data_IF_918585978617
#
_entry.id   IF_918585978617
#
_cell.length_a   1.000
_cell.length_b   1.000
_cell.length_c   1.000
_cell.angle_alpha   90.00
_cell.angle_beta   90.00
_cell.angle_gamma   90.00
#
_symmetry.space_group_name_H-M   'P 1'
#
loop_
_entity.id
_entity.type
_entity.pdbx_description
1 polymer ?
#
# COMPACT_ATOMS: atom_id res chain seq x y z
N UNK A 1 -1.78 -1.05 5.07
CA UNK A 1 -1.09 -2.18 5.18
C UNK A 1 -0.45 -2.12 4.06
N UNK A 2 -0.05 -1.19 3.29
CA UNK A 2 0.33 -1.13 1.76
C UNK A 2 1.56 -2.22 1.74
N UNK A 3 2.56 -2.37 2.38
CA UNK A 3 4.06 -3.25 2.05
C UNK A 3 3.44 -4.72 1.93
N UNK A 4 2.38 -4.88 1.96
CA UNK A 4 1.69 -6.44 2.12
C UNK A 4 0.98 -6.66 0.74
N UNK A 5 0.91 -5.85 -0.16
CA UNK A 5 0.21 -5.74 -1.54
C UNK A 5 1.14 -6.53 -2.31
N UNK A 6 1.00 -7.62 -3.06
CA UNK A 6 2.03 -8.26 -4.27
C UNK A 6 2.10 -7.20 -5.30
N UNK A 7 1.59 -6.43 -5.44
CA UNK A 7 0.86 -5.48 -6.70
C UNK A 7 1.88 -4.14 -6.43
N UNK A 8 2.73 -3.97 -5.16
CA UNK A 8 3.35 -2.82 -5.32
C UNK A 8 4.94 -3.12 -5.45
N UNK A 9 5.45 -2.65 -6.36
CA UNK A 9 7.12 -2.23 -6.52
C UNK A 9 7.80 -1.57 -5.75
N UNK A 10 7.30 -0.04 -6.07
CA UNK A 10 7.71 1.02 -5.28
C UNK A 10 6.81 1.55 -4.54
N UNK A 11 7.28 2.24 -3.26
CA UNK A 11 6.08 3.02 -2.47
C UNK A 11 7.18 4.31 -1.32
N UNK A 12 6.71 4.94 -1.50
CA UNK A 12 7.50 6.35 -1.30
C UNK A 12 6.35 7.16 -0.50
N UNK A 13 6.84 7.75 0.70
CA UNK A 13 6.42 8.67 1.29
C UNK A 13 7.06 10.03 1.35
N UNK A 14 5.81 10.97 1.66
CA UNK A 14 6.72 12.47 1.20
C UNK A 14 5.99 13.30 2.35
N UNK A 15 6.77 14.04 3.27
CA UNK A 15 6.38 14.67 4.03
C UNK A 15 7.38 15.78 4.69
N UNK A 16 6.87 17.05 5.22
CA UNK A 16 7.82 18.17 5.55
C UNK A 16 8.08 17.77 6.98
N UNK A 17 7.43 17.01 7.76
CA UNK A 17 7.97 16.80 9.15
C UNK A 17 9.33 15.79 9.01
N UNK A 18 10.18 15.70 9.06
CA UNK A 18 11.33 14.46 8.93
C UNK A 18 11.57 14.23 10.45
N UNK A 19 11.23 14.68 11.44
CA UNK A 19 11.09 14.30 12.62
C UNK A 19 10.31 12.92 13.12
N UNK A 20 8.66 12.85 12.19
CA UNK A 20 8.21 11.84 12.46
C UNK A 20 8.30 10.70 11.72
N UNK A 21 8.91 10.87 10.47
CA UNK A 21 9.16 9.85 9.27
C UNK A 21 10.59 9.16 10.32
N UNK A 22 11.86 10.18 11.11
CA UNK A 22 12.13 9.06 11.59
C UNK A 22 12.00 8.59 12.90
N UNK A 23 10.62 8.97 13.02
CA UNK A 23 10.15 8.21 14.48
C UNK A 23 9.43 6.75 13.70
N UNK A 24 9.01 6.54 12.95
CA UNK A 24 8.33 5.85 12.15
C UNK A 24 8.94 4.92 11.58
N UNK A 25 9.83 5.24 10.73
CA UNK A 25 10.64 4.62 9.71
C UNK A 25 10.94 3.04 9.87
N UNK A 26 11.31 2.84 11.63
CA UNK A 26 11.84 1.41 11.97
C UNK A 26 10.00 0.36 11.34
N UNK A 27 8.94 0.67 11.43
CA UNK A 27 7.75 -0.02 10.77
C UNK A 27 7.92 -0.04 9.70
N UNK A 28 8.85 0.21 8.80
CA UNK A 28 8.43 0.30 7.21
C UNK A 28 9.99 -0.76 7.12
N UNK A 29 10.57 -0.85 8.03
CA UNK A 29 11.88 -2.23 7.38
C UNK A 29 11.46 -3.09 7.18
N UNK A 30 11.92 -4.16 5.94
CA UNK A 30 11.50 -5.65 6.30
C UNK A 30 11.95 -5.94 7.61
N UNK A 31 11.14 -6.85 7.96
CA UNK A 31 11.01 -7.85 9.22
C UNK A 31 11.64 -9.27 8.93
N UNK A 32 11.75 -10.12 9.58
CA UNK A 32 12.86 -11.57 9.83
C UNK A 32 12.05 -12.49 8.83
N UNK A 33 10.54 -12.61 8.89
CA UNK A 33 10.02 -13.43 7.60
C UNK A 33 9.70 -12.98 6.19
N UNK A 34 10.03 -11.76 6.08
CA UNK A 34 10.40 -11.28 5.01
C UNK A 34 11.60 -12.31 3.51
N UNK A 35 12.51 -12.23 4.89
CA UNK A 35 13.53 -12.60 4.01
C UNK A 35 13.40 -14.31 4.57
N UNK A 36 12.37 -14.83 5.43
CA UNK A 36 12.68 -16.38 5.36
C UNK A 36 11.64 -16.44 4.15
N UNK A 37 10.64 -15.69 3.88
CA UNK A 37 9.52 -16.20 2.69
C UNK A 37 9.36 -14.81 2.12
N UNK A 38 10.29 -14.26 0.80
CA UNK A 38 10.83 -13.28 0.40
C UNK A 38 9.24 -13.30 -1.01
N UNK A 39 8.94 -12.31 -1.31
CA UNK A 39 8.13 -12.18 -2.79
C UNK A 39 8.53 -13.00 -3.48
N UNK A 40 8.04 -12.54 -4.83
CA UNK A 40 8.41 -13.03 -6.26
C UNK A 40 9.21 -11.30 -6.14
N UNK A 41 8.52 -10.47 -6.72
CA UNK A 41 8.97 -9.27 -6.83
C UNK A 41 9.57 -8.48 -5.61
N UNK A 42 10.52 -7.89 -6.02
CA UNK A 42 11.21 -6.65 -4.85
C UNK A 42 10.28 -5.72 -4.63
N UNK A 43 10.08 -4.96 -3.24
CA UNK A 43 9.31 -3.96 -2.42
C UNK A 43 10.32 -3.13 -2.36
N UNK A 44 11.01 -1.79 -2.82
CA UNK A 44 11.40 -0.69 -2.27
C UNK A 44 10.64 0.65 -2.01
N UNK A 45 10.66 0.60 -0.76
CA UNK A 45 10.26 1.82 0.12
C UNK A 45 10.88 2.75 0.95
N UNK A 46 10.65 3.99 0.25
CA UNK A 46 11.47 5.48 0.28
C UNK A 46 10.88 6.11 1.21
N UNK A 47 11.24 7.49 2.06
CA UNK A 47 10.80 8.26 2.42
C UNK A 47 11.95 9.56 2.30
N UNK A 48 10.97 10.46 1.86
CA UNK A 48 10.90 11.99 1.49
C UNK A 48 11.06 12.86 2.56
N UNK A 49 11.90 14.23 2.29
CA UNK A 49 11.78 14.91 3.28
C UNK A 49 11.89 16.13 2.28
N UNK A 50 10.33 16.99 2.22
CA UNK A 50 10.29 17.69 1.02
C UNK A 50 9.10 18.49 1.25
N UNK A 51 8.37 19.24 0.25
CA UNK A 51 6.85 20.04 -0.03
C UNK A 51 6.83 19.79 -0.89
N UNK A 52 5.07 18.91 -0.67
CA UNK A 52 4.37 18.88 -2.08
C UNK A 52 4.42 19.86 -3.21
N UNK A 53 4.68 21.13 -2.68
CA UNK A 53 4.38 22.20 -3.60
C UNK A 53 5.93 22.64 -4.59
N UNK A 54 6.90 21.68 -4.50
CA UNK A 54 7.91 21.23 -5.17
C UNK A 54 8.09 20.05 -6.07
N UNK A 55 8.18 20.67 -7.84
CA UNK A 55 8.80 19.97 -8.13
C UNK A 55 9.99 18.72 -7.95
N UNK A 56 10.24 17.56 -8.24
CA UNK A 56 11.27 16.59 -7.80
C UNK A 56 11.14 15.48 -8.61
N UNK A 57 12.05 15.07 -9.17
CA UNK A 57 12.18 14.21 -10.30
C UNK A 57 12.09 12.75 -9.56
N UNK A 58 12.29 12.44 -8.30
CA UNK A 58 12.23 11.43 -7.51
C UNK A 58 10.65 11.06 -7.92
N UNK A 59 9.78 11.50 -7.89
CA UNK A 59 8.56 11.38 -7.96
C UNK A 59 7.70 11.36 -9.26
N UNK A 60 8.40 11.48 -10.04
CA UNK A 60 7.55 11.14 -12.19
C UNK A 60 7.88 9.30 -11.84
N UNK A 61 6.44 8.98 -13.09
CA UNK A 61 7.12 7.85 -12.86
C UNK A 61 6.09 6.96 -12.08
N UNK A 62 4.94 7.55 -11.09
CA UNK A 62 4.05 7.13 -10.34
C UNK A 62 2.96 6.24 -10.75
N UNK A 63 2.09 5.59 -10.54
CA UNK A 63 1.00 4.85 -11.59
C UNK A 63 -0.11 5.45 -10.38
N UNK A 64 -0.21 5.23 -8.86
CA UNK A 64 -1.00 6.12 -8.06
C UNK A 64 -0.67 7.15 -6.72
N UNK A 65 -1.03 8.55 -6.94
CA UNK A 65 -0.36 9.72 -5.95
C UNK A 65 -1.45 9.40 -4.86
N UNK A 66 -1.61 9.89 -3.74
CA UNK A 66 -2.54 9.35 -2.32
C UNK A 66 -2.22 10.38 -1.65
N UNK A 67 -3.07 11.37 -1.55
CA UNK A 67 -3.24 13.39 -0.83
C UNK A 67 -3.95 12.96 0.30
N UNK A 68 -3.95 12.48 1.11
CA UNK A 68 -4.82 11.92 2.46
C UNK A 68 -4.62 13.08 3.36
N UNK A 69 -5.86 13.48 3.53
CA UNK A 69 -6.14 14.62 4.71
C UNK A 69 -4.84 15.46 4.79
N UNK A 70 -4.75 16.29 3.45
CA UNK A 70 -3.43 17.19 3.05
C UNK A 70 -4.19 18.27 2.31
N UNK A 71 -5.00 18.69 1.89
CA UNK A 71 -4.68 19.83 1.10
C UNK A 71 -4.99 20.93 1.92
N UNK A 72 -5.87 20.74 2.95
CA UNK A 72 -6.52 21.75 4.27
C UNK A 72 -5.22 22.31 4.84
N UNK A 73 -4.04 22.06 5.00
CA UNK A 73 -3.14 21.97 5.93
C UNK A 73 -1.90 23.14 4.80
N UNK A 74 -2.25 23.14 3.16
CA UNK A 74 -1.16 24.00 2.80
C UNK A 74 -1.76 25.39 3.08
N UNK A 75 -1.20 26.29 3.13
CA UNK A 75 -1.12 27.81 2.78
C UNK A 75 -1.66 28.19 1.62
N UNK A 76 -2.72 29.21 1.23
CA UNK A 76 -2.66 29.70 -0.03
C UNK A 76 -2.24 29.34 -1.25
N UNK A 77 -0.76 29.88 -0.94
CA UNK A 77 0.44 30.21 -2.40
C UNK A 77 0.43 28.20 -2.92
N UNK A 78 0.53 27.52 -1.76
CA UNK A 78 1.23 26.26 -1.63
C UNK A 78 -0.22 25.10 -2.66
N UNK A 79 -1.55 25.46 -2.16
CA UNK A 79 -2.53 25.02 -2.82
C UNK A 79 -2.92 25.33 -4.29
N UNK A 80 -2.16 26.87 -4.46
CA UNK A 80 -2.03 27.44 -6.17
C UNK A 80 -1.10 26.42 -6.66
N UNK A 81 -0.04 25.77 -6.04
CA UNK A 81 1.28 25.13 -6.86
C UNK A 81 0.85 23.81 -6.98
N UNK A 82 -0.20 23.08 -5.86
CA UNK A 82 -0.17 21.42 -5.94
C UNK A 82 -1.03 21.16 -7.24
N UNK A 83 -1.53 21.63 -8.31
CA UNK A 83 -1.90 20.95 -8.60
C UNK A 83 -0.94 20.82 -9.98
N UNK A 84 -0.18 22.15 -10.27
CA UNK A 84 0.59 21.93 -11.29
C UNK A 84 1.27 20.62 -10.92
N UNK A 85 2.21 21.00 -9.49
CA UNK A 85 2.73 19.61 -9.59
C UNK A 85 2.28 18.22 -9.40
N UNK A 86 0.84 18.25 -8.88
CA UNK A 86 0.63 16.52 -8.51
C UNK A 86 -0.01 16.27 -10.47
N UNK A 87 -0.51 16.70 -10.94
CA UNK A 87 -1.46 16.58 -12.09
C UNK A 87 -0.50 16.82 -13.06
N UNK A 88 0.18 17.59 -13.19
CA UNK A 88 0.58 18.47 -14.25
C UNK A 88 2.32 17.83 -14.12
N UNK A 89 3.26 17.95 -13.21
CA UNK A 89 4.61 17.39 -13.37
C UNK A 89 4.71 15.79 -13.19
N UNK A 90 3.68 15.55 -11.97
CA UNK A 90 4.00 13.97 -11.82
C UNK A 90 3.07 12.84 -12.49
N UNK A 91 1.86 13.59 -13.14
CA UNK A 91 1.05 13.12 -13.73
C UNK A 91 0.52 11.56 -13.61
N UNK A 92 0.24 11.13 -12.40
CA UNK A 92 0.31 9.96 -12.27
C UNK A 92 -1.41 9.38 -12.89
N UNK A 93 -1.51 8.12 -13.12
CA UNK A 93 -2.80 7.07 -13.91
C UNK A 93 -3.76 7.68 -13.10
N UNK A 94 -3.19 7.82 -11.43
CA UNK A 94 -4.66 7.67 -10.43
C UNK A 94 -4.16 8.93 -9.48
N UNK A 95 -5.33 9.40 -8.77
CA UNK A 95 -4.80 10.60 -7.85
C UNK A 95 -5.99 10.46 -7.13
N UNK A 96 -5.95 10.17 -5.46
CA UNK A 96 -6.94 10.11 -4.67
C UNK A 96 -6.54 11.36 -3.45
N UNK A 97 -7.33 11.90 -3.70
CA UNK A 97 -7.48 13.54 -2.48
C UNK A 97 -8.61 12.96 -1.74
N UNK A 98 -8.56 13.35 0.00
CA UNK A 98 -9.38 13.43 0.91
C UNK A 98 -9.01 14.67 1.30
N UNK A 99 -10.33 15.39 2.03
CA UNK A 99 -10.20 16.44 3.11
C UNK A 99 -11.65 16.33 3.59
N UNK A 100 -11.61 17.04 5.04
CA UNK A 100 -13.08 17.36 5.66
C UNK A 100 -13.94 17.98 4.83
N UNK A 101 -15.11 17.38 4.89
CA UNK A 101 -16.63 17.96 4.63
C UNK A 101 -17.04 18.69 5.73
N UNK A 102 -16.57 20.28 5.36
CA UNK A 102 -17.07 21.43 6.35
C UNK A 102 -18.89 21.37 7.53
N UNK A 103 -19.67 20.70 5.74
CA UNK A 103 -21.12 20.71 5.97
C UNK A 103 -21.44 19.25 7.05
N UNK A 104 -20.55 18.48 7.82
CA UNK A 104 -20.47 17.68 8.71
C UNK A 104 -20.14 18.13 10.20
N UNK A 105 -19.61 19.34 9.98
CA UNK A 105 -18.64 19.97 11.22
C UNK A 105 -19.76 19.96 12.79
N UNK A 106 -21.20 20.49 12.20
CA UNK A 106 -21.92 21.00 13.22
C UNK A 106 -22.29 19.18 13.58
N UNK A 107 -21.63 18.28 13.33
CA UNK A 107 -22.65 16.60 13.82
C UNK A 107 -21.72 16.28 14.92
N UNK A 108 -20.21 17.17 14.85
CA UNK A 108 -19.33 16.67 15.66
C UNK A 108 -19.16 17.83 17.26
N UNK A 109 -18.72 17.16 18.31
CA UNK A 109 -18.80 17.51 19.27
C UNK A 109 -17.50 18.51 19.74
N UNK A 110 -17.87 19.38 20.06
CA UNK A 110 -16.04 20.71 20.24
C UNK A 110 -15.77 21.24 19.07
N UNK A 111 -16.38 20.91 17.75
CA UNK A 111 -16.03 21.55 16.85
C UNK A 111 -16.59 22.89 16.62
N UNK A 112 -16.08 24.46 16.59
CA UNK A 112 -16.41 25.62 16.26
C UNK A 112 -16.64 26.45 14.84
N UNK A 113 -15.41 25.83 13.96
CA UNK A 113 -14.95 26.57 12.96
C UNK A 113 -14.65 25.08 12.06
N UNK A 114 -13.06 25.21 12.76
CA UNK A 114 -12.18 23.66 12.17
C UNK A 114 -12.07 22.76 12.53
N UNK A 115 -12.10 21.11 12.43
CA UNK A 115 -11.87 19.96 13.23
C UNK A 115 -10.32 20.27 14.05
N UNK A 116 -9.54 20.93 13.00
CA UNK A 116 -8.38 20.93 13.34
C UNK A 116 -7.72 22.70 13.61
N UNK A 117 -6.89 23.05 14.64
CA UNK A 117 -6.47 24.09 14.72
C UNK A 117 -5.31 24.69 13.91
N UNK A 118 -5.10 23.52 12.68
CA UNK A 118 -3.93 23.64 11.86
C UNK A 118 -4.57 24.04 10.31
N UNK A 119 -5.63 23.24 10.28
CA UNK A 119 -6.35 23.80 9.26
C UNK A 119 -6.47 24.90 8.37
N UNK A 120 -5.77 25.52 7.67
CA UNK A 120 -5.77 26.43 6.52
C UNK A 120 -7.24 26.99 6.43
N UNK A 121 -8.17 26.24 5.86
CA UNK A 121 -9.28 26.40 5.54
C UNK A 121 -10.35 24.74 5.75
N UNK A 122 -11.73 25.03 5.83
CA UNK A 122 -12.59 23.74 5.63
C UNK A 122 -13.37 23.18 4.32
N UNK A 123 -13.45 23.23 3.59
CA UNK A 123 -14.13 23.06 2.20
C UNK A 123 -15.82 22.30 2.66
N UNK A 124 -16.82 23.01 2.37
CA UNK A 124 -17.99 22.15 1.95
C UNK A 124 -18.04 21.40 0.65
N UNK A 125 -18.93 20.39 0.20
CA UNK A 125 -18.94 19.54 -0.70
C UNK A 125 -19.05 20.21 -2.07
N UNK A 126 -19.80 21.40 -2.16
CA UNK A 126 -19.57 22.54 -3.49
C UNK A 126 -18.27 22.84 -4.05
N UNK A 127 -17.19 23.30 -2.61
CA UNK A 127 -16.25 23.86 -2.63
C UNK A 127 -14.95 23.06 -3.24
N UNK A 128 -15.21 21.80 -3.04
CA UNK A 128 -14.15 20.73 -3.08
C UNK A 128 -14.84 20.29 -4.44
N UNK A 129 -15.77 20.34 -4.31
CA UNK A 129 -16.19 19.93 -6.43
C UNK A 129 -15.96 20.41 -7.28
N UNK A 130 -16.27 21.53 -7.23
CA UNK A 130 -15.61 23.22 -8.15
C UNK A 130 -14.55 22.77 -8.11
N UNK A 131 -13.75 22.78 -7.28
CA UNK A 131 -12.21 22.95 -7.84
C UNK A 131 -11.65 21.64 -8.17
N UNK A 132 -12.00 20.53 -7.33
CA UNK A 132 -11.97 19.28 -8.63
C UNK A 132 -11.88 18.85 -9.82
N UNK A 133 -13.19 19.47 -10.12
CA UNK A 133 -13.83 19.36 -11.71
C UNK A 133 -12.92 20.49 -12.53
N UNK A 134 -12.27 21.17 -11.88
CA UNK A 134 -11.51 22.45 -12.80
C UNK A 134 -10.02 22.17 -12.72
N UNK A 135 -9.76 20.99 -11.81
CA UNK A 135 -8.27 20.75 -12.04
C UNK A 135 -8.46 19.46 -12.78
N UNK A 136 -9.42 18.59 -12.75
CA UNK A 136 -9.40 17.61 -13.58
C UNK A 136 -9.92 17.80 -15.58
N UNK A 137 -10.75 18.59 -15.50
CA UNK A 137 -10.76 19.80 -16.79
C UNK A 137 -9.42 19.78 -17.40
N UNK A 138 -8.88 21.09 -16.66
CA UNK A 138 -7.76 21.21 -16.86
C UNK A 138 -6.21 20.66 -17.62
N UNK A 139 -6.04 19.43 -16.21
CA UNK A 139 -4.64 18.52 -16.33
C UNK A 139 -5.26 17.13 -17.26
N UNK A 140 -6.44 17.05 -17.80
CA UNK A 140 -6.64 15.79 -18.67
C UNK A 140 -7.25 14.50 -17.75
N UNK A 141 -7.56 14.76 -16.53
CA UNK A 141 -8.50 13.94 -15.47
C UNK A 141 -9.93 13.27 -15.48
N UNK A 142 -10.69 12.53 -15.39
CA UNK A 142 -11.88 12.63 -14.78
C UNK A 142 -11.92 12.10 -13.20
N UNK A 143 -12.94 12.60 -12.77
CA UNK A 143 -13.04 12.93 -10.84
C UNK A 143 -14.19 11.99 -11.00
N UNK A 144 -14.38 10.98 -9.87
CA UNK A 144 -15.26 10.37 -8.83
C UNK A 144 -15.25 11.22 -7.79
N UNK A 145 -16.31 11.62 -6.95
CA UNK A 145 -17.02 12.17 -5.66
C UNK A 145 -17.34 10.56 -4.74
N UNK A 146 -16.93 10.81 -3.71
CA UNK A 146 -17.06 9.17 -2.81
C UNK A 146 -16.70 10.10 -1.54
N UNK A 147 -16.78 9.28 -0.04
CA UNK A 147 -15.98 9.82 0.43
C UNK A 147 -16.16 8.48 2.32
N UNK A 148 -15.97 8.88 2.78
CA UNK A 148 -16.22 7.88 4.74
C UNK A 148 -16.45 8.44 5.57
N UNK A 149 -16.79 7.92 6.37
CA UNK A 149 -18.14 8.55 8.13
C UNK A 149 -19.30 8.71 7.02
N UNK A 150 -20.70 7.86 7.19
CA UNK A 150 -21.94 8.43 6.90
C UNK A 150 -22.23 9.13 7.97
N UNK A 151 -23.06 10.14 7.69
CA UNK A 151 -23.86 10.64 8.66
C UNK A 151 -24.96 9.96 9.59
N UNK A 152 -25.32 10.32 10.30
CA UNK A 152 -26.70 9.27 11.25
C UNK A 152 -27.83 9.57 10.73
N UNK A 153 -28.25 8.48 11.14
CA UNK A 153 -29.65 8.43 10.25
C UNK A 153 -30.45 9.39 10.89
N UNK A 154 -31.38 10.19 9.35
CA UNK A 154 -32.23 11.07 9.28
C UNK A 154 -31.18 12.72 8.92
N UNK A 155 -30.02 12.44 8.89
CA UNK A 155 -29.11 13.56 8.22
C UNK A 155 -28.03 13.34 7.00
N UNK A 156 -29.01 12.60 6.29
CA UNK A 156 -28.39 12.13 5.32
C UNK A 156 -27.71 13.51 4.11
N UNK A 157 -28.66 14.64 4.50
CA UNK A 157 -27.97 16.18 3.24
C UNK A 157 -26.45 16.37 4.11
N UNK A 158 -26.02 16.02 4.86
CA UNK A 158 -24.69 16.85 5.15
C UNK A 158 -23.76 15.95 4.13
N UNK A 159 -23.69 14.58 4.13
CA UNK A 159 -22.60 13.61 3.30
C UNK A 159 -21.80 13.58 4.26
N UNK A 160 -20.85 13.00 3.71
CA UNK A 160 -19.87 12.26 4.58
C UNK A 160 -19.40 13.34 5.51
N UNK A 161 -18.31 12.31 6.08
CA UNK A 161 -17.58 13.10 7.16
C UNK A 161 -16.51 13.59 6.46
N UNK A 162 -15.58 12.88 5.49
CA UNK A 162 -14.58 12.87 4.76
C UNK A 162 -14.96 12.74 3.52
N UNK A 163 -14.50 13.72 2.94
CA UNK A 163 -14.79 13.74 1.05
C UNK A 163 -13.51 13.42 0.46
N UNK A 164 -13.69 12.51 -0.28
CA UNK A 164 -12.51 12.08 -1.21
C UNK A 164 -13.17 12.24 -2.93
N UNK A 165 -11.92 12.46 -3.70
CA UNK A 165 -12.08 12.80 -4.85
C UNK A 165 -11.33 11.38 -5.84
N UNK A 166 -11.39 11.24 -6.41
CA UNK A 166 -10.72 9.86 -7.52
C UNK A 166 -10.38 10.62 -8.28
N UNK A 167 -9.50 10.94 -8.76
CA UNK A 167 -8.88 11.36 -10.26
C UNK A 167 -8.13 10.09 -11.18
N UNK A 168 -8.98 9.98 -12.16
CA UNK A 168 -8.48 8.87 -13.25
C UNK A 168 -8.17 9.71 -14.47
N UNK A 169 -6.73 9.77 -14.89
CA UNK A 169 -6.20 10.10 -16.17
C UNK A 169 -6.68 9.92 -17.23
N UNK A 170 -7.80 10.72 -18.09
CA UNK A 170 -7.96 10.26 -19.23
C UNK A 170 -6.61 9.70 -20.30
N UNK A 171 -7.14 8.98 -20.95
CA UNK A 171 -5.81 8.21 -21.95
C UNK A 171 -5.68 9.34 -23.09
N UNK A 172 -5.09 10.56 -23.44
CA UNK A 172 -5.42 10.71 -24.27
C UNK A 172 -4.48 10.53 -25.67
N UNK A 173 -4.48 9.87 -26.86
CA UNK A 173 -4.24 9.64 -27.95
C UNK A 173 -3.25 10.56 -28.03
N UNK A 174 -1.40 10.26 -28.69
CA UNK A 174 -0.77 11.20 -29.17
C UNK A 174 -0.52 11.93 -28.62
N UNK A 175 0.83 11.40 -28.53
CA UNK A 175 2.00 12.18 -27.73
C UNK A 175 2.83 13.50 -28.83
N UNK A 176 2.35 14.39 -27.99
CA UNK A 176 3.38 15.78 -28.39
C UNK A 176 3.94 16.31 -26.80
N UNK A 177 5.31 15.82 -26.83
CA UNK A 177 6.01 15.84 -25.88
C UNK A 177 5.86 17.16 -25.40
N UNK A 178 4.75 17.70 -24.43
CA UNK A 178 5.25 18.84 -24.03
C UNK A 178 6.88 18.96 -23.04
N UNK A 179 7.83 19.35 -23.79
CA UNK A 179 9.10 19.17 -22.70
C UNK A 179 8.83 20.44 -21.65
N UNK A 180 8.15 20.15 -20.57
CA UNK A 180 8.80 20.37 -19.53
C UNK A 180 9.63 20.07 -19.06
N UNK A 181 11.02 21.39 -18.96
CA UNK A 181 12.65 21.10 -18.50
C UNK A 181 11.86 20.56 -16.94
N UNK A 182 12.59 19.29 -17.44
CA UNK A 182 12.23 18.25 -15.84
C UNK A 182 13.23 19.07 -14.90
N UNK A 183 13.24 19.58 -13.29
CA UNK A 183 14.72 19.50 -12.80
C UNK A 183 15.93 18.66 -12.94
N UNK A 184 16.95 19.09 -13.09
CA UNK A 184 18.20 18.69 -13.18
C UNK A 184 18.53 17.63 -11.79
N UNK A 185 18.28 18.86 -10.26
CA UNK A 185 18.54 18.25 -9.67
C UNK A 185 17.38 18.09 -8.41
N UNK A 186 17.20 16.88 -7.47
CA UNK A 186 16.57 16.70 -6.96
C UNK A 186 16.23 18.05 -5.31
N UNK A 187 15.15 18.31 -5.21
CA UNK A 187 15.17 19.28 -3.89
C UNK A 187 14.52 18.55 -2.38
N UNK A 188 14.09 16.92 -2.72
CA UNK A 188 13.94 16.41 -1.61
C UNK A 188 15.42 16.07 -1.31
N UNK A 189 14.88 15.42 0.62
CA UNK A 189 16.38 14.35 1.01
C UNK A 189 15.81 13.70 1.37
N UNK A 190 16.24 11.75 1.19
CA UNK A 190 16.00 11.16 1.27
C UNK A 190 15.99 10.85 2.96
N UNK A 191 15.27 10.18 3.74
CA UNK A 191 15.68 9.88 4.81
C UNK A 191 15.61 8.76 5.20
N UNK A 192 14.83 8.06 4.51
CA UNK A 192 14.67 6.52 4.89
C UNK A 192 14.77 5.72 3.46
N UNK A 193 15.40 4.61 3.14
CA UNK A 193 15.32 3.90 2.19
C UNK A 193 14.93 2.62 2.67
N UNK A 194 14.36 1.27 1.97
CA UNK A 194 14.21 0.31 2.61
C UNK A 194 14.21 -0.37 1.28
N UNK A 195 14.61 -1.54 0.93
CA UNK A 195 14.51 -2.84 -0.30
C UNK A 195 14.37 -4.17 0.44
N UNK A 196 13.11 -4.29 0.34
CA UNK A 196 12.87 -5.76 0.59
C UNK A 196 13.10 -6.88 -0.33
N UNK A 197 13.78 -8.33 0.38
CA UNK A 197 13.92 -9.76 -0.28
C UNK A 197 13.26 -9.62 -1.17
N UNK A 198 13.41 -10.37 -2.32
CA UNK A 198 12.55 -10.92 -3.44
C UNK A 198 13.54 -11.87 -4.09
N UNK A 199 12.81 -13.13 -4.49
CA UNK A 199 13.24 -14.09 -4.89
C UNK A 199 13.81 -13.92 -6.12
N UNK A 200 14.19 -13.04 -7.11
CA UNK A 200 14.78 -13.32 -8.52
C UNK A 200 16.13 -12.50 -7.77
N UNK A 201 16.24 -11.87 -6.40
CA UNK A 201 17.65 -12.07 -5.85
C UNK A 201 17.89 -13.43 -5.62
N UNK A 202 19.23 -14.00 -6.84
CA UNK A 202 20.10 -15.25 -6.50
C UNK A 202 20.51 -15.50 -4.98
N UNK A 203 20.54 -15.03 -3.88
CA UNK A 203 21.20 -14.78 -2.78
C UNK A 203 19.82 -14.85 -1.80
N UNK A 204 18.72 -14.28 -1.99
CA UNK A 204 17.38 -15.03 -1.05
C UNK A 204 16.44 -16.25 -2.00
N UNK A 205 16.80 -16.29 -3.12
CA UNK A 205 16.36 -17.54 -3.51
C UNK A 205 17.02 -18.57 -2.83
N UNK A 206 18.26 -18.42 -2.90
CA UNK A 206 18.82 -19.89 -2.56
C UNK A 206 18.88 -20.17 -0.95
N UNK A 207 18.85 -18.93 -0.35
CA UNK A 207 18.56 -19.25 1.21
C UNK A 207 17.00 -19.54 0.99
N UNK A 208 15.82 -18.59 1.02
CA UNK A 208 14.74 -19.76 0.96
C UNK A 208 14.79 -20.66 0.44
N UNK A 209 14.92 -21.78 -0.68
CA UNK A 209 15.03 -23.01 -0.76
C UNK A 209 15.57 -23.78 0.47
N UNK A 210 16.93 -23.02 0.78
CA UNK A 210 17.36 -24.27 1.97
C UNK A 210 17.07 -24.19 3.06
N UNK A 211 16.18 -22.83 3.59
CA UNK A 211 15.15 -23.03 4.61
C UNK A 211 14.16 -23.81 4.47
N UNK A 212 13.33 -23.96 3.05
CA UNK A 212 12.01 -24.85 2.80
C UNK A 212 12.62 -26.57 2.93
N UNK A 213 13.99 -26.47 2.34
CA UNK A 213 14.34 -28.00 2.53
C UNK A 213 14.25 -28.64 3.83
N UNK A 214 15.37 -28.21 4.73
CA UNK A 214 15.72 -27.86 6.27
C UNK A 214 14.34 -28.21 6.55
N UNK A 215 13.22 -27.10 6.86
CA UNK A 215 11.87 -27.29 7.36
C UNK A 215 10.73 -28.81 6.84
N UNK A 216 10.89 -28.83 5.91
CA UNK A 216 10.51 -30.25 5.46
C UNK A 216 11.01 -31.33 5.85
N UNK A 217 12.28 -31.47 5.85
CA UNK A 217 13.59 -32.55 6.62
C UNK A 217 13.43 -32.76 8.16
N UNK A 218 12.50 -31.64 8.87
CA UNK A 218 12.31 -31.27 10.24
C UNK A 218 11.22 -32.20 10.50
N UNK A 219 10.18 -31.65 9.34
CA UNK A 219 8.38 -32.18 9.49
C UNK A 219 8.32 -33.60 9.48
N UNK A 220 9.16 -33.89 8.42
CA UNK A 220 9.32 -35.51 8.16
C UNK A 220 10.10 -36.13 9.09
N UNK A 221 11.23 -35.86 9.64
CA UNK A 221 11.52 -36.21 11.04
C UNK A 221 10.50 -36.38 12.32
N UNK A 222 10.10 -35.20 12.68
CA UNK A 222 8.83 -35.58 13.72
C UNK A 222 7.73 -36.53 13.22
N UNK A 223 7.14 -36.33 11.75
CA UNK A 223 6.72 -37.40 11.67
C UNK A 223 6.51 -38.90 11.74
N UNK A 224 7.77 -39.34 11.42
CA UNK A 224 8.67 -40.69 11.34
C UNK A 224 8.95 -40.95 13.10
N UNK A 225 9.16 -40.04 13.87
CA UNK A 225 9.53 -39.99 15.21
C UNK A 225 7.86 -40.57 15.98
N UNK A 226 7.06 -39.42 15.60
CA UNK A 226 5.62 -39.41 16.22
C UNK A 226 5.07 -40.87 15.91
N UNK A 227 5.25 -41.62 14.49
CA UNK A 227 4.99 -42.53 14.06
C UNK A 227 5.27 -43.73 14.69
N UNK A 228 6.98 -44.12 15.28
CA UNK A 228 7.55 -45.03 15.67
C UNK A 228 7.29 -44.71 16.99
N UNK A 229 7.06 -43.60 17.73
CA UNK A 229 6.32 -43.42 19.53
C UNK A 229 4.85 -44.57 19.81
N UNK A 230 4.05 -43.99 18.79
CA UNK A 230 2.67 -44.37 18.97
C UNK A 230 3.04 -45.98 18.41
N UNK A 231 3.74 -46.68 17.34
CA UNK A 231 4.07 -48.52 17.42
C UNK A 231 4.24 -48.52 18.92
N UNK A 232 4.98 -47.94 19.84
CA UNK A 232 5.87 -48.03 21.13
C UNK A 232 4.69 -48.08 22.18
N UNK A 233 3.65 -47.32 22.27
CA UNK A 233 2.27 -47.44 23.05
C UNK A 233 1.72 -49.01 22.32
N UNK A 234 1.75 -49.03 21.50
CA UNK A 234 0.62 -50.20 21.61
C UNK A 234 0.97 -51.30 21.83
N UNK A 235 2.51 -51.40 22.16
CA UNK A 235 2.57 -52.78 22.96
C UNK A 235 2.11 -52.55 24.51
N UNK A 236 2.14 -51.22 25.20
CA UNK A 236 2.31 -50.67 26.90
C UNK A 236 1.02 -50.56 26.94
N UNK A 237 0.00 -50.78 27.05
CA UNK A 237 -1.18 -50.06 27.31
C UNK A 237 -2.34 -51.24 27.64
N UNK A 238 -2.66 -52.19 28.64
CA UNK A 238 -3.61 -52.01 29.28
C UNK A 238 -3.73 -51.61 30.55
N UNK A 239 -4.26 -50.16 30.12
CA UNK A 239 -5.65 -49.08 31.23
C UNK A 239 -5.69 -48.35 30.24
N UNK A 240 -6.76 -48.36 29.77
CA UNK A 240 -8.18 -46.90 30.04
C UNK A 240 -7.78 -45.54 30.39
N UNK A 241 -7.36 -44.71 29.15
CA UNK A 241 -8.41 -43.54 29.22
C UNK A 241 -8.13 -42.76 27.80
N UNK A 242 -9.59 -42.02 27.35
CA UNK A 242 -9.98 -41.45 26.82
C UNK A 242 -8.96 -40.45 25.89
N UNK A 243 -8.40 -40.13 24.98
CA UNK A 243 -8.28 -39.39 24.46
C UNK A 243 -8.11 -38.68 23.29
N UNK A 244 -8.54 -37.72 22.99
CA UNK A 244 -9.39 -36.90 21.87
C UNK A 244 -8.52 -37.19 20.57
N UNK A 245 -9.40 -37.54 19.58
CA UNK A 245 -8.56 -37.51 18.23
C UNK A 245 -8.66 -36.01 17.41
N UNK A 246 -7.31 -35.96 17.45
CA UNK A 246 -6.44 -34.84 16.61
C UNK A 246 -6.65 -35.93 14.93
N UNK A 247 -7.28 -35.14 14.07
CA UNK A 247 -6.99 -35.71 12.26
C UNK A 247 -5.89 -35.21 11.90
N UNK A 248 -4.68 -35.38 11.66
CA UNK A 248 -3.55 -34.85 10.76
C UNK A 248 -4.55 -34.54 9.68
N UNK A 249 -4.28 -33.53 8.89
CA UNK A 249 -4.83 -33.38 7.83
C UNK A 249 -3.75 -34.04 6.84
N UNK A 250 -4.18 -35.51 6.76
CA UNK A 250 -3.21 -36.62 6.14
C UNK A 250 -3.77 -37.19 4.66
N UNK A 251 -4.39 -36.20 3.90
CA UNK A 251 -5.33 -36.83 2.89
C UNK A 251 -4.60 -35.58 1.55
N UNK A 252 -3.44 -34.78 1.77
CA UNK A 252 -3.26 -34.21 0.66
C UNK A 252 -1.72 -34.64 -0.25
N UNK A 253 -0.91 -35.29 0.40
CA UNK A 253 0.04 -35.50 0.04
C UNK A 253 0.19 -36.74 -0.88
N UNK A 254 -0.71 -37.91 -0.37
CA UNK A 254 -0.87 -38.89 -1.41
C UNK A 254 -1.08 -38.98 -3.10
N UNK A 255 -1.90 -37.79 -3.28
CA UNK A 255 -2.25 -37.76 -5.01
C UNK A 255 -1.59 -36.77 -5.63
N UNK A 256 -0.46 -36.10 -5.16
CA UNK A 256 0.00 -35.32 -6.14
C UNK A 256 1.85 -35.36 -6.15
N UNK A 257 1.84 -36.62 -5.25
CA UNK A 257 3.49 -37.25 -5.59
C UNK A 257 3.50 -38.06 -6.69
N UNK A 258 2.50 -39.04 -6.95
CA UNK A 258 2.38 -40.47 -8.14
C UNK A 258 1.81 -38.95 -9.21
N UNK A 259 1.42 -38.02 -9.23
CA UNK A 259 1.26 -37.21 -10.48
C UNK A 259 2.88 -36.82 -11.32
N UNK A 260 3.83 -36.39 -10.18
CA UNK A 260 5.17 -35.46 -10.41
C UNK A 260 5.81 -36.99 -11.08
N UNK A 261 5.40 -38.10 -10.75
CA UNK A 261 6.53 -39.05 -11.46
C UNK A 261 6.35 -39.26 -12.63
N UNK A 262 5.07 -39.24 -13.37
CA UNK A 262 4.85 -39.55 -14.20
C UNK A 262 5.23 -38.88 -16.16
N UNK A 263 5.39 -37.53 -15.59
CA UNK A 263 5.46 -36.93 -17.21
C UNK A 263 6.68 -36.53 -17.12
N UNK A 264 8.19 -36.70 -17.27
CA UNK A 264 9.08 -37.03 -17.56
C UNK A 264 9.19 -36.30 -18.99
N UNK A 265 8.90 -35.27 -19.62
CA UNK A 265 9.60 -35.25 -21.13
C UNK A 265 10.17 -33.38 -21.39
N UNK A 266 11.12 -33.54 -21.18
CA UNK A 266 11.23 -31.75 -21.13
C UNK A 266 12.07 -32.03 -22.67
N UNK A 267 10.98 -30.83 -22.88
CA UNK A 267 11.39 -29.67 -24.26
C UNK A 267 11.75 -28.22 -24.06
N UNK A 268 12.87 -27.59 -24.38
CA UNK A 268 12.89 -26.37 -24.35
C UNK A 268 12.23 -25.37 -24.61
N UNK A 269 11.27 -24.76 -23.79
CA UNK A 269 10.26 -23.43 -24.30
C UNK A 269 11.02 -22.43 -24.51
N UNK A 270 11.69 -21.59 -25.20
CA UNK A 270 11.56 -20.57 -25.12
C UNK A 270 10.41 -20.01 -26.22
N UNK A 271 9.66 -19.35 -26.37
CA UNK A 271 8.45 -18.53 -26.78
C UNK A 271 7.91 -17.44 -25.87
N UNK A 272 8.24 -16.12 -26.28
CA UNK A 272 7.80 -15.52 -25.69
C UNK A 272 6.14 -14.86 -25.92
N UNK A 273 4.95 -14.82 -25.44
CA UNK A 273 3.89 -14.31 -25.96
C UNK A 273 3.40 -12.99 -26.03
N UNK A 274 2.34 -12.80 -26.40
CA UNK A 274 2.15 -11.00 -26.65
C UNK A 274 1.63 -10.20 -25.24
N UNK A 275 1.74 -9.05 -25.04
CA UNK A 275 1.52 -7.75 -24.34
C UNK A 275 -0.11 -7.70 -24.09
N UNK A 276 -0.17 -8.19 -22.69
CA UNK A 276 -1.62 -7.94 -22.10
C UNK A 276 -1.48 -6.54 -21.61
N UNK A 277 -2.95 -5.98 -21.72
CA UNK A 277 -3.00 -4.54 -21.04
C UNK A 277 -3.44 -4.71 -20.04
N UNK A 278 -3.12 -4.82 -18.83
CA UNK A 278 -2.82 -4.59 -17.41
C UNK A 278 -1.82 -3.75 -16.85
N UNK A 279 -1.60 -2.84 -16.61
CA UNK A 279 -0.59 -1.79 -16.09
C UNK A 279 -0.93 -1.71 -14.68
N UNK A 280 0.08 -2.60 -13.70
CA UNK A 280 0.48 -2.65 -12.70
C UNK A 280 0.44 -1.52 -11.32
N UNK A 281 0.09 -1.39 -10.64
CA UNK A 281 -0.20 0.26 -9.89
C UNK A 281 1.42 0.36 -8.51
N UNK A 282 1.93 1.07 -9.03
CA UNK A 282 2.90 1.82 -8.04
C UNK A 282 2.39 3.05 -6.96
N UNK A 283 1.96 3.20 -5.70
CA UNK A 283 2.05 4.14 -5.31
C UNK A 283 2.69 4.93 -4.46
N UNK A 284 2.44 6.00 -4.33
CA UNK A 284 2.83 7.07 -3.50
C UNK A 284 1.69 7.74 -2.95
N UNK A 285 2.54 7.96 -1.41
CA UNK A 285 1.71 8.33 -0.13
C UNK A 285 2.08 9.85 0.53
N UNK A 286 1.37 11.16 -0.47
CA UNK A 286 1.85 11.91 0.67
C UNK A 286 0.86 12.48 1.47
N UNK A 287 1.91 12.40 2.75
CA UNK A 287 1.28 12.69 3.99
C UNK A 287 1.23 14.21 4.54
N UNK A 288 0.26 14.80 4.47
CA UNK A 288 0.42 15.99 5.82
C UNK A 288 0.74 15.95 6.96
N UNK A 289 1.16 16.27 7.80
CA UNK A 289 2.59 15.89 8.66
C UNK A 289 2.14 14.63 9.68
N UNK A 290 2.95 13.42 9.57
CA UNK A 290 2.94 11.94 10.04
C UNK A 290 2.65 11.86 11.68
N UNK A 291 2.45 12.69 12.14
CA UNK A 291 2.16 12.63 14.08
C UNK A 291 0.82 11.98 13.53
N UNK A 292 -0.63 12.43 12.97
CA UNK A 292 -1.54 12.84 12.31
C UNK A 292 -2.57 10.98 12.18
N UNK A 293 -1.79 10.38 11.70
CA UNK A 293 -2.04 9.12 11.11
C UNK A 293 -2.20 7.87 12.35
N UNK A 294 -1.47 8.30 13.57
CA UNK A 294 -1.52 7.69 14.74
C UNK A 294 -2.50 7.79 15.54
N UNK A 295 -3.30 9.36 15.19
CA UNK A 295 -4.31 9.42 15.83
C UNK A 295 -5.80 9.19 15.14
N UNK A 296 -5.59 8.96 14.20
CA UNK A 296 -6.95 8.40 12.82
C UNK A 296 -7.19 7.31 13.36
N UNK A 297 -5.64 6.26 13.88
CA UNK A 297 -6.28 5.08 14.74
C UNK A 297 -6.63 4.95 16.24
N UNK A 298 -6.54 5.98 16.77
CA UNK A 298 -7.00 6.39 18.27
C UNK A 298 -8.62 6.81 17.76
N UNK A 299 -9.13 8.03 17.57
CA UNK A 299 -10.12 8.15 17.06
C UNK A 299 -11.21 7.32 16.20
N UNK A 300 -10.46 6.07 15.60
CA UNK A 300 -11.69 5.22 14.77
C UNK A 300 -11.77 3.98 15.77
N UNK A 301 -11.18 4.21 17.19
CA UNK A 301 -11.29 2.98 17.77
C UNK A 301 -12.00 3.65 19.14
N UNK A 302 -12.58 4.82 19.21
CA UNK A 302 -13.68 5.34 20.05
C UNK A 302 -14.80 5.54 19.06
N UNK A 303 -15.25 5.09 18.12
CA UNK A 303 -16.50 5.08 17.19
C UNK A 303 -16.89 3.48 17.34
#
# INVERSE_FOLDING_TARGET
MLKFCSCIEVLAGLDICASVMKEKMHRLSPLPVDYLQPPERSLTVTLHHGSVAHKDPCMLGFDLVTCIELIEHLEESELKTFPEVVFGFMAPSLVVISTPNSEFNPLLPGVTLFRHPDHKFEWNRMQFQSWALEIATHYGYSVEFTGVGHPPTGMENVGFCTQIGVFVRKYTQTSESAQSETPTEGVYKTVFRAVYPSLKDEKYLQDAVVSEVIFTAQIIKRCLLDRLMSEHEEYNDDTTERKSKFQPLMNCFSEDLEKLVVEKSMEPFVKDPPLSPYRELNPLVCHGNLEWCNRWEEESRQE
#
